data_IF_715641371216
#
_entry.id   IF_715641371216
#
_cell.length_a   1.000
_cell.length_b   1.000
_cell.length_c   1.000
_cell.angle_alpha   90.00
_cell.angle_beta   90.00
_cell.angle_gamma   90.00
#
_symmetry.space_group_name_H-M   'P 1'
#
loop_
_entity.id
_entity.type
_entity.pdbx_description
1 polymer ?
#
# COMPACT_ATOMS: atom_id res chain seq x y z
N UNK A 1 -26.05 -7.07 -39.72
CA UNK A 1 -25.63 -5.95 -38.91
C UNK A 1 -25.45 -6.20 -37.78
N UNK A 2 -23.79 -6.50 -37.51
CA UNK A 2 -23.41 -6.93 -36.08
C UNK A 2 -23.13 -5.23 -35.72
N UNK A 3 -23.55 -5.30 -34.18
CA UNK A 3 -23.03 -4.00 -33.17
C UNK A 3 -22.02 -4.54 -32.61
N UNK A 4 -21.10 -3.32 -32.76
CA UNK A 4 -19.59 -3.58 -32.11
C UNK A 4 -19.74 -3.57 -30.89
N UNK A 5 -19.44 -4.51 -29.70
CA UNK A 5 -19.30 -4.57 -28.07
C UNK A 5 -18.59 -3.61 -27.59
N UNK A 6 -18.83 -3.35 -26.56
CA UNK A 6 -18.30 -2.33 -25.89
C UNK A 6 -17.26 -3.20 -24.79
N UNK A 7 -15.89 -2.32 -25.20
CA UNK A 7 -15.36 -2.76 -23.76
C UNK A 7 -15.38 -2.11 -22.97
N UNK A 8 -15.61 -2.84 -21.56
CA UNK A 8 -15.54 -2.40 -20.33
C UNK A 8 -14.26 -1.88 -19.99
N UNK A 9 -14.10 -0.74 -19.64
CA UNK A 9 -13.05 0.09 -19.40
C UNK A 9 -12.68 -0.71 -17.65
N UNK A 10 -12.25 -1.63 -17.27
CA UNK A 10 -12.61 -2.47 -15.79
C UNK A 10 -11.31 -1.33 -15.16
N UNK A 11 -12.19 -0.98 -13.69
CA UNK A 11 -11.89 -1.37 -12.61
C UNK A 11 -10.10 -1.26 -12.18
N UNK A 12 -9.35 0.25 -12.05
CA UNK A 12 -8.16 -0.41 -11.30
C UNK A 12 -8.09 -0.40 -9.96
N UNK A 13 -7.92 -1.65 -9.26
CA UNK A 13 -7.62 -1.67 -8.12
C UNK A 13 -5.83 -0.48 -7.39
N UNK A 14 -6.79 -0.20 -6.24
CA UNK A 14 -5.85 1.04 -5.43
C UNK A 14 -5.11 0.72 -5.02
N UNK A 15 -3.38 0.85 -5.46
CA UNK A 15 -2.36 0.32 -4.76
C UNK A 15 -1.78 0.68 -3.35
N UNK A 16 -1.19 0.09 -2.62
CA UNK A 16 -0.27 0.29 -1.72
C UNK A 16 0.58 1.60 -2.36
N UNK A 17 0.23 2.77 -1.87
CA UNK A 17 1.12 3.97 -2.78
C UNK A 17 -0.01 4.38 -3.91
N UNK A 18 -0.60 5.07 -3.40
CA UNK A 18 -1.11 6.55 -3.77
C UNK A 18 -1.61 6.69 -4.99
N UNK A 19 -2.68 6.24 -5.34
CA UNK A 19 -3.44 6.08 -6.80
C UNK A 19 -4.14 7.47 -6.85
N UNK A 20 -4.22 8.52 -7.81
CA UNK A 20 -4.32 9.43 -8.42
C UNK A 20 -5.77 9.50 -8.33
N UNK A 21 -6.74 10.86 -8.32
CA UNK A 21 -7.58 11.71 -9.05
C UNK A 21 -7.14 12.74 -9.03
N UNK A 22 -7.07 13.22 -10.46
CA UNK A 22 -7.01 14.84 -10.73
C UNK A 22 -7.34 15.98 -9.65
N UNK A 23 -6.45 16.81 -9.45
CA UNK A 23 -6.56 18.41 -9.08
C UNK A 23 -5.65 19.12 -8.24
N UNK A 24 -5.03 19.57 -9.22
CA UNK A 24 -3.80 20.88 -8.85
C UNK A 24 -2.76 20.63 -7.39
N UNK A 25 -1.73 19.98 -7.23
CA UNK A 25 -0.74 19.96 -6.57
C UNK A 25 0.50 20.98 -6.88
N UNK A 26 0.41 21.86 -5.86
CA UNK A 26 2.36 22.00 -5.85
C UNK A 26 3.60 21.27 -6.06
N UNK A 27 3.94 21.21 -6.86
CA UNK A 27 5.41 20.39 -8.00
C UNK A 27 6.31 20.95 -6.10
N UNK A 28 7.06 19.72 -5.39
CA UNK A 28 8.08 19.67 -4.85
C UNK A 28 9.24 20.47 -5.87
N UNK A 29 9.88 21.42 -4.84
CA UNK A 29 11.28 21.68 -5.58
C UNK A 29 12.27 20.52 -5.89
N UNK A 30 13.17 20.27 -6.86
CA UNK A 30 14.19 18.78 -7.23
C UNK A 30 15.23 18.40 -6.01
N UNK A 31 15.12 19.60 -5.05
CA UNK A 31 16.74 19.89 -4.05
C UNK A 31 16.01 19.05 -3.03
N UNK A 32 14.90 18.91 -2.42
CA UNK A 32 14.67 17.52 -1.28
C UNK A 32 14.22 16.17 -1.32
N UNK A 33 14.28 15.95 -2.51
CA UNK A 33 13.91 14.46 -2.97
C UNK A 33 14.75 13.24 -2.45
N UNK A 34 14.68 12.26 -1.49
CA UNK A 34 15.54 11.27 -1.25
C UNK A 34 15.17 10.00 -2.19
N UNK A 35 16.39 9.55 -2.83
CA UNK A 35 16.75 8.35 -3.54
C UNK A 35 15.99 7.23 -2.31
N UNK A 36 15.14 6.40 -2.58
CA UNK A 36 14.91 5.09 -2.13
C UNK A 36 15.06 3.61 -2.76
N UNK A 37 16.01 3.18 -2.51
CA UNK A 37 16.01 1.46 -3.35
C UNK A 37 15.30 0.29 -2.46
N UNK A 38 14.93 -0.17 -3.18
CA UNK A 38 14.02 -1.58 -3.29
C UNK A 38 14.71 -2.59 -3.53
N UNK A 39 15.40 -3.47 -3.09
CA UNK A 39 16.10 -4.46 -3.04
C UNK A 39 15.55 -5.75 -3.14
N UNK A 40 15.49 -6.78 -4.74
CA UNK A 40 14.83 -7.93 -4.52
C UNK A 40 13.57 -7.49 -4.03
N UNK A 41 12.73 -6.92 -5.08
CA UNK A 41 11.23 -6.90 -4.89
C UNK A 41 10.55 -8.29 -4.99
N UNK A 42 9.93 -8.93 -4.22
CA UNK A 42 9.01 -10.19 -4.19
C UNK A 42 7.42 -9.66 -5.33
N UNK A 43 7.91 -10.24 -6.43
CA UNK A 43 6.83 -9.64 -7.23
C UNK A 43 5.48 -10.35 -7.09
N UNK A 44 5.18 -11.11 -6.54
CA UNK A 44 4.46 -12.02 -6.49
C UNK A 44 3.74 -11.68 -4.82
N UNK A 45 4.83 -11.81 -4.13
CA UNK A 45 3.94 -11.25 -2.54
C UNK A 45 3.89 -9.68 -2.87
N UNK A 46 4.44 -9.07 -3.47
CA UNK A 46 3.57 -7.45 -3.47
C UNK A 46 2.40 -7.72 -4.56
N UNK A 47 1.85 -8.41 -5.43
CA UNK A 47 0.41 -8.85 -6.08
C UNK A 47 -0.40 -8.74 -5.14
N UNK A 48 0.15 -10.06 -4.54
CA UNK A 48 -0.62 -10.29 -3.13
C UNK A 48 -1.51 -9.34 -1.93
N UNK A 49 -0.14 -8.36 -1.94
CA UNK A 49 -0.39 -7.45 -0.79
C UNK A 49 -1.20 -6.62 -1.46
N UNK A 50 -1.29 -6.54 -2.85
CA UNK A 50 -2.16 -5.53 -3.31
C UNK A 50 -3.73 -6.10 -3.43
N UNK A 51 -3.83 -7.50 -3.91
CA UNK A 51 -5.37 -7.64 -3.90
C UNK A 51 -6.02 -7.80 -2.25
N UNK A 52 -5.00 -8.31 -1.58
CA UNK A 52 -5.61 -8.23 -0.15
C UNK A 52 -5.93 -6.61 0.29
N UNK A 53 -5.03 -5.77 0.32
CA UNK A 53 -5.52 -4.14 -0.10
C UNK A 53 -6.77 -3.90 -0.53
N UNK A 54 -7.22 -4.19 -1.64
CA UNK A 54 -8.06 -4.10 -2.36
C UNK A 54 -9.47 -5.03 -1.91
N UNK A 55 -9.53 -5.91 -1.13
CA UNK A 55 -10.26 -6.58 -1.06
C UNK A 55 -10.74 -6.30 0.79
N UNK A 56 -9.74 -5.58 1.24
CA UNK A 56 -9.87 -4.63 2.72
C UNK A 56 -10.89 -3.67 2.31
N UNK A 57 -9.90 -2.76 1.57
CA UNK A 57 -10.98 -1.15 1.22
C UNK A 57 -12.30 -1.38 0.67
N UNK A 58 -12.60 -2.82 -0.10
CA UNK A 58 -13.85 -3.24 -0.27
C UNK A 58 -14.95 -3.46 0.62
N UNK A 59 -14.47 -3.97 1.61
CA UNK A 59 -15.02 -5.02 2.95
C UNK A 59 -15.45 -3.14 3.59
N UNK A 60 -14.64 -2.34 3.45
CA UNK A 60 -14.22 -1.32 4.63
C UNK A 60 -15.48 -0.15 4.16
N UNK A 61 -15.66 0.05 2.78
CA UNK A 61 -16.68 0.67 2.00
C UNK A 61 -18.31 0.10 2.43
N UNK A 62 -18.09 -1.04 2.22
CA UNK A 62 -19.13 -2.15 3.01
C UNK A 62 -19.79 -1.48 4.15
N UNK A 63 -18.85 -2.10 5.14
CA UNK A 63 -18.96 -1.55 6.43
C UNK A 63 -19.49 -0.54 7.02
N UNK A 64 -18.96 0.86 5.97
CA UNK A 64 -18.64 2.37 6.43
C UNK A 64 -20.42 2.73 5.98
N UNK A 65 -21.25 1.66 5.12
CA UNK A 65 -22.45 2.14 4.15
C UNK A 65 -23.20 1.55 4.83
N UNK A 66 -23.06 0.75 6.11
CA UNK A 66 -23.86 0.17 6.71
C UNK A 66 -24.19 0.45 8.29
N UNK A 67 -23.40 1.59 8.80
CA UNK A 67 -22.67 1.96 9.56
C UNK A 67 -23.62 3.46 9.69
N UNK A 68 -24.60 3.84 9.10
CA UNK A 68 -24.82 5.28 9.19
C UNK A 68 -26.11 5.34 10.61
N UNK A 69 -26.24 4.40 11.31
CA UNK A 69 -27.43 4.65 12.27
C UNK A 69 -26.39 4.65 14.10
N UNK A 70 -25.10 4.19 13.92
CA UNK A 70 -24.40 4.26 15.11
C UNK A 70 -23.50 5.14 15.97
N UNK A 71 -24.13 5.84 17.08
CA UNK A 71 -22.84 7.10 17.40
C UNK A 71 -21.77 7.57 16.99
N UNK A 72 -21.94 8.64 17.15
CA UNK A 72 -21.18 9.80 16.69
C UNK A 72 -19.76 10.29 17.85
N UNK A 73 -19.22 9.35 18.28
CA UNK A 73 -18.04 9.95 19.17
C UNK A 73 -17.06 9.33 18.81
N UNK A 74 -16.75 8.45 17.96
CA UNK A 74 -15.71 7.93 17.89
C UNK A 74 -15.91 7.36 16.48
N UNK A 75 -14.82 7.97 15.37
CA UNK A 75 -15.01 7.15 13.66
C UNK A 75 -14.33 5.86 13.81
N UNK A 76 -15.00 4.63 12.97
CA UNK A 76 -14.65 3.53 13.09
C UNK A 76 -13.21 3.40 12.39
N UNK A 77 -12.78 2.35 12.59
CA UNK A 77 -10.98 2.14 12.23
C UNK A 77 -11.27 1.76 10.43
N UNK A 78 -12.92 1.40 10.21
CA UNK A 78 -12.82 1.40 8.43
C UNK A 78 -13.09 2.93 7.96
N UNK A 79 -13.74 4.10 8.50
CA UNK A 79 -13.58 5.46 8.11
C UNK A 79 -12.42 6.16 8.39
N UNK A 80 -11.60 5.83 9.15
CA UNK A 80 -10.06 6.74 9.33
C UNK A 80 -9.09 6.22 8.26
N UNK A 81 -9.13 4.78 8.58
CA UNK A 81 -8.05 4.12 7.34
C UNK A 81 -8.55 4.52 5.88
N UNK A 82 -9.92 4.62 5.16
CA UNK A 82 -10.00 5.11 3.94
C UNK A 82 -9.51 6.56 4.13
N UNK A 83 -10.14 7.40 4.75
CA UNK A 83 -9.75 9.27 4.46
C UNK A 83 -8.51 9.09 4.53
N UNK A 84 -7.38 8.57 6.10
CA UNK A 84 -6.07 8.53 5.47
C UNK A 84 -4.89 8.37 3.91
N UNK A 85 -5.46 7.01 3.21
CA UNK A 85 -5.41 6.44 2.29
C UNK A 85 -5.71 7.67 1.06
N UNK A 86 -6.65 7.96 1.26
CA UNK A 86 -7.53 9.08 0.17
C UNK A 86 -6.51 10.56 0.51
N UNK A 87 -5.79 10.96 1.71
CA UNK A 87 -4.76 12.01 2.02
C UNK A 87 -3.44 11.35 1.85
N UNK A 88 -3.30 10.81 1.73
CA UNK A 88 -2.01 10.32 1.18
C UNK A 88 -1.89 10.10 -0.51
N UNK A 89 -3.07 9.88 -1.13
CA UNK A 89 -2.56 9.41 -2.11
C UNK A 89 -2.76 10.50 -2.97
N UNK A 90 -3.80 11.09 -2.01
CA UNK A 90 -3.96 12.85 -2.98
C UNK A 90 -2.15 13.87 -2.82
N UNK A 91 -1.79 13.47 -1.40
CA UNK A 91 -0.75 14.37 -1.30
C UNK A 91 0.63 13.80 -1.98
N UNK A 92 0.63 12.43 -2.15
CA UNK A 92 2.12 12.06 -3.09
C UNK A 92 1.62 11.41 -4.36
N UNK A 93 0.92 12.23 -5.00
CA UNK A 93 0.08 11.57 -6.50
C UNK A 93 1.51 12.03 -7.50
N UNK A 94 1.53 10.92 -8.20
CA UNK A 94 2.89 10.65 -9.72
C UNK A 94 3.74 10.45 -9.07
N UNK A 95 4.28 10.12 -7.23
CA UNK A 95 5.73 10.00 -7.01
C UNK A 95 5.80 8.42 -7.46
N UNK A 96 4.91 7.34 -7.68
CA UNK A 96 5.15 5.94 -7.57
C UNK A 96 4.15 5.34 -8.67
N UNK A 97 4.36 6.36 -9.64
CA UNK A 97 3.79 5.86 -11.04
C UNK A 97 4.29 5.00 -11.61
N UNK A 98 5.46 5.39 -12.42
CA UNK A 98 6.54 4.43 -12.63
C UNK A 98 6.62 3.16 -12.56
N UNK A 99 6.80 2.79 -11.15
CA UNK A 99 7.40 2.46 -10.68
C UNK A 99 6.27 1.18 -10.28
N UNK A 100 5.20 1.54 -10.43
CA UNK A 100 3.97 1.04 -9.88
C UNK A 100 3.96 -0.18 -11.14
N UNK A 101 3.78 0.85 -12.55
CA UNK A 101 3.80 0.06 -14.24
C UNK A 101 4.74 -0.90 -13.82
N UNK A 102 5.98 -0.58 -13.93
CA UNK A 102 6.34 -1.84 -13.67
C UNK A 102 7.00 -2.77 -13.15
N UNK A 103 5.90 -3.12 -11.54
CA UNK A 103 5.71 -4.34 -10.63
C UNK A 103 4.35 -5.05 -11.69
N UNK A 104 3.84 -4.28 -12.52
CA UNK A 104 2.57 -4.37 -12.29
C UNK A 104 2.79 -5.34 -13.82
N UNK A 105 3.59 -4.65 -14.96
CA UNK A 105 4.26 -5.48 -16.26
C UNK A 105 4.89 -6.39 -15.79
N UNK A 106 5.83 -6.85 -14.60
CA UNK A 106 6.61 -7.99 -14.11
C UNK A 106 5.61 -8.68 -13.42
N UNK A 107 4.62 -8.51 -12.75
CA UNK A 107 3.38 -9.47 -12.31
C UNK A 107 3.26 -10.05 -13.43
N UNK A 108 2.34 -9.49 -14.58
CA UNK A 108 1.82 -9.70 -15.68
C UNK A 108 2.45 -10.70 -16.37
N UNK A 109 4.35 -10.62 -16.46
CA UNK A 109 5.13 -11.14 -16.95
C UNK A 109 6.12 -12.47 -16.51
N UNK A 110 4.91 -12.67 -15.25
CA UNK A 110 5.15 -13.85 -14.13
C UNK A 110 7.04 -13.63 -13.51
N UNK A 111 7.38 -13.18 -13.93
CA UNK A 111 8.67 -12.14 -12.92
C UNK A 111 8.61 -12.43 -11.51
N UNK A 112 9.27 -12.94 -11.13
CA UNK A 112 9.33 -13.51 -9.33
C UNK A 112 10.22 -12.24 -8.63
N UNK A 113 10.96 -11.20 -9.01
CA UNK A 113 11.95 -10.68 -8.33
C UNK A 113 12.42 -9.67 -9.45
N UNK A 114 12.10 -8.54 -8.66
CA UNK A 114 13.56 -7.04 -9.53
C UNK A 114 13.79 -6.48 -8.72
N UNK A 115 15.03 -6.67 -9.12
CA UNK A 115 16.29 -6.58 -8.38
C UNK A 115 16.55 -5.43 -7.84
N UNK A 116 15.98 -4.62 -8.66
CA UNK A 116 16.21 -2.64 -7.61
C UNK A 116 15.21 -2.21 -8.68
N UNK A 117 14.39 -1.41 -7.45
CA UNK A 117 13.29 -0.74 -7.89
C UNK A 117 13.14 1.02 -7.22
N UNK A 118 13.59 1.94 -7.80
CA UNK A 118 13.88 3.32 -7.26
C UNK A 118 13.02 4.47 -7.41
N UNK A 119 12.74 4.79 -6.29
CA UNK A 119 11.82 6.02 -5.71
C UNK A 119 12.73 7.21 -5.71
N UNK A 120 11.17 8.66 -5.89
CA UNK A 120 12.42 9.57 -5.53
C UNK A 120 11.36 10.12 -4.66
N UNK A 121 11.41 9.91 -3.11
CA UNK A 121 9.85 10.40 -2.38
C UNK A 121 10.57 11.93 -1.83
N UNK A 122 10.02 12.89 -0.75
CA UNK A 122 10.32 14.34 -0.56
C UNK A 122 10.32 13.43 0.93
N UNK A 123 10.82 14.69 1.85
CA UNK A 123 10.80 13.81 3.71
C UNK A 123 9.68 13.30 4.19
N UNK A 124 8.97 14.44 3.80
CA UNK A 124 7.36 14.32 4.27
C UNK A 124 6.59 12.71 4.11
N UNK A 125 7.32 12.17 3.21
CA UNK A 125 6.73 10.53 3.25
C UNK A 125 7.27 9.65 4.25
N UNK A 126 8.24 10.43 4.98
CA UNK A 126 8.93 9.42 6.11
C UNK A 126 7.66 9.35 7.35
N UNK A 127 7.28 10.36 8.12
CA UNK A 127 6.17 10.90 8.71
C UNK A 127 4.27 9.60 8.33
N UNK A 128 4.39 9.98 7.52
CA UNK A 128 3.25 9.52 6.75
C UNK A 128 3.06 8.04 6.05
N UNK A 129 4.48 7.45 6.29
CA UNK A 129 4.80 5.95 6.32
C UNK A 129 4.36 5.37 7.41
N UNK A 130 5.43 6.38 8.26
CA UNK A 130 4.34 5.82 9.71
C UNK A 130 3.13 5.77 10.14
N UNK A 131 2.85 6.70 9.65
CA UNK A 131 1.31 7.05 10.46
C UNK A 131 0.39 5.52 9.50
N UNK A 132 0.34 5.70 7.67
CA UNK A 132 -0.17 4.23 7.19
C UNK A 132 0.31 2.87 8.18
N UNK A 133 1.85 2.22 8.38
CA UNK A 133 1.75 1.76 9.28
C UNK A 133 1.01 1.29 10.23
N UNK A 134 0.91 1.95 11.25
CA UNK A 134 0.22 2.20 12.43
C UNK A 134 -1.32 1.77 11.88
N UNK A 135 -1.87 2.68 10.69
CA UNK A 135 -3.24 2.48 10.66
C UNK A 135 -3.68 0.85 10.43
N UNK A 136 -2.66 0.53 9.63
CA UNK A 136 -2.93 -0.64 9.30
C UNK A 136 -2.73 -2.03 9.96
N UNK A 137 -1.79 -1.70 11.04
CA UNK A 137 -1.99 -2.55 11.98
C UNK A 137 -2.91 -2.40 12.93
N UNK A 138 -3.66 -1.54 13.08
CA UNK A 138 -5.45 -1.13 13.70
C UNK A 138 -6.47 -1.55 13.37
N UNK A 139 -6.05 -1.48 11.73
CA UNK A 139 -6.94 -2.63 10.67
C UNK A 139 -7.00 -4.09 10.98
N UNK A 140 -5.90 -4.31 11.12
CA UNK A 140 -5.81 -5.80 10.96
C UNK A 140 -5.95 -6.18 12.43
N UNK A 141 -5.94 -5.59 13.71
CA UNK A 141 -6.88 -6.18 15.20
C UNK A 141 -7.91 -5.60 14.96
N UNK A 142 -8.83 -5.05 14.10
CA UNK A 142 -9.72 -4.35 13.76
C UNK A 142 -10.79 -5.74 13.19
N UNK A 143 -9.60 -6.04 12.36
CA UNK A 143 -10.25 -7.60 11.64
C UNK A 143 -10.24 -9.02 12.44
N UNK A 144 -9.06 -9.05 13.01
CA UNK A 144 -8.77 -9.75 13.45
C UNK A 144 -10.14 -10.32 15.04
N UNK A 145 -10.22 -8.87 15.66
CA UNK A 145 -11.01 -9.02 17.20
C UNK A 145 -12.73 -8.73 16.60
N UNK A 146 -13.09 -8.42 15.26
CA UNK A 146 -14.13 -8.38 14.96
C UNK A 146 -15.11 -10.02 14.49
N UNK A 147 -16.68 -9.83 14.85
CA UNK A 147 -17.05 -11.47 15.17
C UNK A 147 -17.40 -11.78 13.37
N UNK A 148 -17.29 -10.15 12.39
CA UNK A 148 -17.70 -10.54 10.88
C UNK A 148 -16.23 -10.37 9.74
N UNK A 149 -15.23 -10.61 10.47
CA UNK A 149 -14.11 -10.08 9.41
C UNK A 149 -12.66 -10.95 9.76
N UNK A 150 -13.06 -12.36 10.25
CA UNK A 150 -12.06 -12.95 10.38
C UNK A 150 -11.67 -13.56 9.31
N UNK A 151 -11.94 -13.61 7.87
CA UNK A 151 -11.38 -13.86 6.59
C UNK A 151 -11.18 -12.97 6.43
N UNK A 152 -10.60 -11.51 6.33
CA UNK A 152 -9.62 -10.64 5.98
C UNK A 152 -8.39 -10.52 6.59
N UNK A 153 -8.18 -11.69 7.68
CA UNK A 153 -6.37 -11.46 8.35
C UNK A 153 -5.43 -11.68 7.18
N UNK A 154 -4.73 -11.14 6.87
CA UNK A 154 -3.34 -10.29 6.81
C UNK A 154 -2.68 -11.84 6.74
N UNK A 155 -1.96 -12.08 5.25
CA UNK A 155 -1.43 -13.43 5.31
C UNK A 155 0.16 -13.21 5.93
N UNK A 156 0.68 -14.28 6.71
CA UNK A 156 1.58 -13.49 7.55
C UNK A 156 2.82 -13.21 6.16
N UNK A 157 3.30 -13.44 5.20
CA UNK A 157 3.70 -13.11 3.94
C UNK A 157 3.95 -11.84 3.58
N UNK A 158 2.31 -11.46 4.07
CA UNK A 158 1.85 -9.98 3.12
C UNK A 158 1.99 -8.94 4.10
N UNK A 159 1.91 -9.59 5.43
CA UNK A 159 2.15 -8.31 6.62
C UNK A 159 3.54 -8.25 6.76
N UNK A 160 5.00 -9.20 6.58
CA UNK A 160 6.12 -8.98 6.64
C UNK A 160 6.05 -8.12 5.45
N UNK A 161 5.66 -8.26 4.44
CA UNK A 161 6.39 -7.56 2.87
C UNK A 161 5.65 -6.18 3.21
N UNK A 162 4.42 -5.94 4.09
CA UNK A 162 4.15 -4.42 4.02
C UNK A 162 5.18 -3.87 5.34
N UNK A 163 5.13 -4.45 6.92
CA UNK A 163 6.07 -3.65 7.22
C UNK A 163 7.62 -4.01 6.62
N UNK A 164 8.04 -4.73 5.83
CA UNK A 164 9.63 -4.45 4.82
C UNK A 164 9.44 -3.27 4.13
N UNK A 165 8.24 -3.10 3.27
CA UNK A 165 8.39 -1.86 2.17
C UNK A 165 7.85 -0.64 2.87
N UNK A 166 7.13 -0.68 3.92
CA UNK A 166 6.87 0.58 4.48
C UNK A 166 8.29 1.05 5.54
N UNK A 167 8.55 -0.13 6.25
CA UNK A 167 10.08 0.23 6.60
C UNK A 167 11.43 1.08 6.12
N UNK A 168 11.30 0.06 4.72
CA UNK A 168 12.65 0.89 3.56
C UNK A 168 12.60 2.10 3.16
N UNK A 169 10.95 2.41 2.98
CA UNK A 169 10.79 3.98 2.73
C UNK A 169 11.18 4.85 3.93
N UNK A 170 10.66 4.53 5.05
CA UNK A 170 11.01 5.27 6.10
C UNK A 170 12.40 5.17 6.76
N UNK A 171 12.95 4.29 6.54
CA UNK A 171 14.47 4.24 7.25
C UNK A 171 15.46 4.67 6.38
N UNK A 172 14.98 4.76 4.69
CA UNK A 172 16.51 5.53 3.96
C UNK A 172 15.47 6.55 3.72
N UNK A 173 14.80 7.05 4.30
CA UNK A 173 14.74 8.55 3.77
C UNK A 173 15.43 9.11 5.36
N UNK A 174 15.73 8.62 6.12
CA UNK A 174 16.54 9.05 7.33
C UNK A 174 18.00 8.15 7.07
N UNK A 175 18.43 7.78 5.94
CA UNK A 175 19.44 7.93 5.25
C UNK A 175 20.32 6.05 5.99
N UNK A 176 19.38 5.57 6.17
CA UNK A 176 19.80 3.90 6.40
C UNK A 176 20.11 3.52 5.36
N UNK A 177 20.91 2.30 5.03
CA UNK A 177 21.39 1.73 3.97
C UNK A 177 20.14 0.72 3.70
N UNK A 178 20.04 0.45 2.42
CA UNK A 178 18.93 -0.43 1.69
C UNK A 178 18.83 -1.56 2.25
N UNK A 179 17.91 -2.67 2.71
CA UNK A 179 17.55 -3.93 2.87
C UNK A 179 16.76 -4.87 1.99
N UNK A 180 17.99 -5.47 1.15
CA UNK A 180 16.61 -6.74 0.30
C UNK A 180 15.92 -7.61 1.46
N UNK A 181 14.96 -7.50 0.30
CA UNK A 181 14.01 -8.60 0.92
C UNK A 181 13.91 -9.61 1.42
N UNK A 182 14.79 -10.61 0.66
CA UNK A 182 15.07 -11.84 1.28
C UNK A 182 15.91 -11.87 2.75
N UNK A 183 16.61 -10.59 2.85
CA UNK A 183 17.66 -10.40 4.09
C UNK A 183 16.68 -9.86 5.32
N UNK A 184 15.43 -9.24 4.81
CA UNK A 184 14.67 -8.62 6.15
C UNK A 184 13.79 -10.02 6.13
N UNK A 185 13.45 -10.59 5.54
CA UNK A 185 12.71 -11.93 5.76
C UNK A 185 13.45 -13.05 6.65
N UNK A 186 14.45 -13.93 6.16
CA UNK A 186 15.04 -14.59 7.03
C UNK A 186 15.41 -13.44 8.79
N UNK A 187 15.94 -12.49 8.77
CA UNK A 187 15.79 -11.87 9.98
C UNK A 187 14.38 -12.12 10.70
N UNK A 188 13.20 -11.65 9.69
CA UNK A 188 12.07 -12.09 10.57
C UNK A 188 11.59 -13.28 10.99
N UNK A 189 12.02 -14.74 10.32
CA UNK A 189 11.78 -15.65 10.82
C UNK A 189 13.12 -16.15 12.10
N UNK A 190 14.09 -15.72 12.04
CA UNK A 190 15.22 -16.14 12.98
C UNK A 190 14.80 -15.39 14.74
N UNK A 191 13.85 -14.42 14.42
CA UNK A 191 13.30 -13.62 15.40
C UNK A 191 12.14 -14.39 15.93
N UNK A 192 11.41 -15.06 15.64
CA UNK A 192 10.05 -15.94 15.72
C UNK A 192 10.45 -17.13 16.54
N UNK A 193 11.64 -17.76 16.70
CA UNK A 193 12.47 -18.76 17.45
C UNK A 193 12.56 -18.46 18.70
#
# INVERSE_FOLDING_TARGET
>A
LRRPGRRHAGDRPAVLVATAGGGGVTTPTAGDLRQIRMLQMPVQVWAAAQEHHDELMREFALLSAGQEEADVQAAPVPRRLMRLIHQLTTRFAGTADAQREQLFAAAAQGQEVIEELVYFLPPAAGPATVELARMLEEADEYCRSGQHLLTLQTPDEVRLFREWYLGQMREQIDGAAPVPWPDHLERARAGQG
#
